data_IF_880776022286
#
_entry.id   IF_880776022286
#
_cell.length_a   1.000
_cell.length_b   1.000
_cell.length_c   1.000
_cell.angle_alpha   90.00
_cell.angle_beta   90.00
_cell.angle_gamma   90.00
#
_symmetry.space_group_name_H-M   'P 1'
#
loop_
_entity.id
_entity.type
_entity.pdbx_description
1 polymer ?
#
# COMPACT_ATOMS: atom_id res chain seq x y z
N UNK A 1 -48.45 57.13 54.13
CA UNK A 1 -48.83 56.67 55.70
C UNK A 1 -50.40 57.28 55.82
N UNK A 2 -50.93 56.58 55.62
CA UNK A 2 -52.32 56.76 56.02
C UNK A 2 -52.40 56.73 57.34
N UNK A 3 -53.10 57.57 58.55
CA UNK A 3 -53.45 57.73 59.56
C UNK A 3 -54.75 56.56 59.65
N UNK A 4 -53.96 55.38 60.40
CA UNK A 4 -54.42 54.52 60.97
C UNK A 4 -55.65 54.90 62.11
N UNK A 5 -57.13 54.90 61.37
CA UNK A 5 -58.14 55.40 62.37
C UNK A 5 -58.62 54.18 63.05
N UNK A 6 -58.07 54.29 64.23
CA UNK A 6 -58.40 53.54 65.34
C UNK A 6 -59.81 52.94 65.16
N UNK A 7 -60.46 52.05 64.84
CA UNK A 7 -61.36 51.50 64.76
C UNK A 7 -62.31 51.66 66.56
N UNK A 8 -63.40 52.67 66.35
CA UNK A 8 -64.04 52.94 67.42
C UNK A 8 -65.48 53.01 67.29
N UNK A 9 -66.05 51.74 68.36
CA UNK A 9 -67.01 50.89 68.03
C UNK A 9 -68.45 52.33 68.27
N UNK A 10 -68.32 53.22 69.04
CA UNK A 10 -69.08 54.60 68.72
C UNK A 10 -67.84 55.84 68.55
N UNK A 11 -67.85 56.73 67.33
CA UNK A 11 -67.25 58.02 67.46
C UNK A 11 -67.62 58.63 69.36
N UNK A 12 -66.13 59.30 69.18
CA UNK A 12 -66.11 59.96 70.77
C UNK A 12 -67.14 61.44 70.53
N UNK A 13 -67.09 61.60 69.24
CA UNK A 13 -67.95 62.78 69.03
C UNK A 13 -69.46 62.52 69.48
N UNK A 14 -69.92 61.41 69.55
CA UNK A 14 -71.33 61.31 69.87
C UNK A 14 -71.38 61.14 71.31
N UNK A 15 -70.62 60.24 72.13
CA UNK A 15 -70.45 60.07 73.53
C UNK A 15 -70.01 61.45 73.96
N UNK A 16 -69.13 62.67 73.43
CA UNK A 16 -69.23 63.51 73.88
C UNK A 16 -69.75 64.70 73.87
N UNK A 17 -71.35 64.20 72.36
CA UNK A 17 -72.34 65.26 72.50
C UNK A 17 -73.62 64.44 73.59
N UNK A 18 -73.74 63.35 73.60
CA UNK A 18 -73.97 62.68 74.69
C UNK A 18 -73.97 63.43 76.28
N UNK A 19 -72.60 63.17 76.92
CA UNK A 19 -72.75 63.84 77.55
C UNK A 19 -72.41 65.17 78.19
N UNK A 20 -72.43 66.22 77.15
CA UNK A 20 -73.17 67.61 76.99
C UNK A 20 -74.57 67.83 77.26
N UNK A 21 -75.14 67.20 76.44
CA UNK A 21 -76.66 67.10 76.69
C UNK A 21 -77.33 66.08 78.28
N UNK A 22 -76.31 65.74 78.68
CA UNK A 22 -76.93 64.96 80.01
C UNK A 22 -76.37 66.07 81.06
N UNK A 23 -75.29 66.70 80.70
CA UNK A 23 -75.23 68.07 81.59
C UNK A 23 -76.13 69.33 81.72
N UNK A 24 -76.53 69.36 80.95
CA UNK A 24 -77.91 70.52 80.24
C UNK A 24 -79.03 70.27 80.82
N UNK A 25 -79.34 68.71 80.91
CA UNK A 25 -80.92 67.93 81.35
C UNK A 25 -80.60 68.17 83.08
N UNK A 26 -79.50 68.01 83.15
CA UNK A 26 -79.39 68.02 85.02
C UNK A 26 -79.20 69.24 85.44
N UNK A 27 -78.65 70.48 84.98
CA UNK A 27 -78.44 71.64 84.90
C UNK A 27 -80.61 72.39 85.12
N UNK A 28 -81.37 71.95 84.03
CA UNK A 28 -82.39 72.62 83.77
C UNK A 28 -83.32 71.91 84.65
N UNK A 29 -83.04 70.75 85.59
CA UNK A 29 -83.87 69.57 86.30
C UNK A 29 -85.02 69.09 85.89
N UNK A 30 -84.19 68.53 84.38
CA UNK A 30 -85.01 67.29 83.68
C UNK A 30 -85.26 65.79 84.00
N UNK A 31 -86.15 65.17 84.37
CA UNK A 31 -86.03 63.82 84.53
C UNK A 31 -85.47 63.24 83.47
N UNK A 32 -85.70 63.67 81.88
CA UNK A 32 -84.70 62.78 80.94
C UNK A 32 -83.31 62.85 81.12
N UNK A 33 -82.57 63.56 81.80
CA UNK A 33 -81.01 63.31 82.29
C UNK A 33 -81.27 62.40 83.02
N UNK A 34 -81.86 61.43 84.22
CA UNK A 34 -81.90 60.89 85.21
C UNK A 34 -81.75 59.24 83.89
N UNK A 35 -82.80 59.46 83.20
CA UNK A 35 -82.59 58.15 82.35
C UNK A 35 -81.51 57.94 81.25
N UNK A 36 -81.24 59.64 80.25
CA UNK A 36 -80.74 59.56 79.85
C UNK A 36 -78.94 58.84 80.51
N UNK A 37 -78.40 59.25 81.87
CA UNK A 37 -77.68 58.94 82.29
C UNK A 37 -78.07 57.50 82.76
N UNK A 38 -78.40 57.15 82.97
CA UNK A 38 -78.90 55.72 83.42
C UNK A 38 -78.21 54.55 81.71
N UNK A 39 -78.50 54.88 81.00
CA UNK A 39 -78.66 54.55 79.17
C UNK A 39 -76.85 54.28 79.58
N UNK A 40 -76.64 55.99 79.95
CA UNK A 40 -75.16 55.93 79.28
C UNK A 40 -74.57 55.06 80.03
N UNK A 41 -74.51 55.17 81.36
CA UNK A 41 -74.05 54.40 82.39
C UNK A 41 -74.12 52.65 82.18
N UNK A 42 -75.03 52.11 81.83
CA UNK A 42 -75.49 50.99 81.31
C UNK A 42 -74.60 50.49 80.16
N UNK A 43 -74.37 51.21 79.11
CA UNK A 43 -73.53 51.01 77.50
C UNK A 43 -72.18 51.47 77.86
N UNK A 44 -72.08 51.70 79.32
CA UNK A 44 -70.31 52.24 78.89
C UNK A 44 -69.18 51.46 79.50
N UNK A 45 -69.87 50.23 80.11
CA UNK A 45 -69.43 48.86 80.52
C UNK A 45 -69.15 48.09 78.83
N UNK A 46 -70.05 48.21 78.27
CA UNK A 46 -70.45 47.57 76.89
C UNK A 46 -69.48 48.55 76.01
N UNK A 47 -69.34 49.86 75.78
CA UNK A 47 -68.46 50.29 75.32
C UNK A 47 -67.09 49.88 75.38
N UNK A 48 -66.57 49.99 76.48
CA UNK A 48 -65.74 49.26 77.43
C UNK A 48 -64.90 48.39 76.49
N UNK A 49 -65.61 47.65 76.81
CA UNK A 49 -65.79 45.93 76.50
C UNK A 49 -65.48 46.04 75.01
N UNK A 50 -66.24 46.58 74.46
CA UNK A 50 -66.11 46.55 72.72
C UNK A 50 -64.93 47.42 71.95
N UNK A 51 -63.81 48.68 72.96
CA UNK A 51 -63.46 48.65 72.92
C UNK A 51 -61.99 47.97 73.11
N UNK A 52 -61.99 46.88 74.34
CA UNK A 52 -60.94 46.26 74.21
C UNK A 52 -61.11 45.10 73.65
N UNK A 53 -62.34 44.33 72.76
CA UNK A 53 -62.48 43.30 71.99
C UNK A 53 -61.80 43.91 70.47
N UNK A 54 -61.56 45.04 70.45
CA UNK A 54 -61.29 45.92 68.75
C UNK A 54 -60.02 45.96 68.52
N UNK A 55 -59.18 46.59 70.05
CA UNK A 55 -57.72 46.35 70.30
C UNK A 55 -57.34 45.31 70.61
N UNK A 56 -57.42 44.05 70.91
CA UNK A 56 -57.13 42.63 71.02
C UNK A 56 -57.40 41.77 69.59
N UNK A 57 -58.22 42.27 68.35
CA UNK A 57 -58.36 42.00 67.10
C UNK A 57 -57.29 42.72 66.15
N UNK A 58 -57.21 43.94 66.48
CA UNK A 58 -56.31 45.18 65.99
C UNK A 58 -54.61 43.98 66.18
N UNK A 59 -54.64 44.13 67.54
CA UNK A 59 -53.27 43.16 67.76
C UNK A 59 -53.17 42.09 67.30
N UNK A 60 -54.11 41.53 67.53
CA UNK A 60 -54.03 39.82 66.45
C UNK A 60 -53.64 39.77 65.16
N UNK A 61 -54.56 40.98 64.16
CA UNK A 61 -54.21 40.71 62.74
C UNK A 61 -52.84 41.64 62.95
N UNK A 62 -52.34 42.51 63.51
CA UNK A 62 -50.98 43.30 63.29
C UNK A 62 -49.70 42.47 63.46
N UNK A 63 -49.82 40.99 64.39
CA UNK A 63 -48.75 40.30 64.81
C UNK A 63 -49.21 38.99 63.47
N UNK A 64 -50.23 39.04 62.91
CA UNK A 64 -50.37 37.97 61.53
C UNK A 64 -49.96 38.65 60.67
N UNK A 65 -50.14 39.99 60.54
CA UNK A 65 -49.20 40.35 59.20
C UNK A 65 -48.08 40.59 59.27
N UNK A 66 -47.64 41.05 60.26
CA UNK A 66 -45.91 41.11 60.82
C UNK A 66 -45.25 39.39 60.68
N UNK A 67 -45.75 38.57 60.96
CA UNK A 67 -45.66 37.28 60.79
C UNK A 67 -45.24 36.80 59.56
N UNK A 68 -46.32 36.68 58.47
CA UNK A 68 -46.86 36.79 57.44
C UNK A 68 -45.28 37.78 56.37
N UNK A 69 -45.56 38.69 57.00
CA UNK A 69 -44.48 39.48 55.81
C UNK A 69 -43.43 39.48 56.32
N UNK A 70 -42.65 38.57 57.28
CA UNK A 70 -41.23 38.18 57.78
C UNK A 70 -41.04 36.97 57.02
N UNK A 71 -42.25 36.28 56.91
CA UNK A 71 -42.00 34.98 56.06
C UNK A 71 -41.48 34.63 54.90
N UNK A 72 -42.18 35.95 53.88
CA UNK A 72 -42.55 36.41 52.77
C UNK A 72 -40.82 36.92 52.51
N UNK A 73 -40.57 37.49 53.77
CA UNK A 73 -39.38 38.45 53.55
C UNK A 73 -38.15 37.78 53.22
N UNK A 74 -37.72 36.58 53.99
CA UNK A 74 -37.25 35.34 54.26
C UNK A 74 -37.27 34.91 52.79
N UNK A 75 -38.37 33.93 52.22
CA UNK A 75 -38.58 33.74 51.19
C UNK A 75 -37.75 34.35 50.12
N UNK A 76 -38.04 35.97 49.65
CA UNK A 76 -37.87 36.46 48.88
C UNK A 76 -36.14 36.46 48.97
N UNK A 77 -35.50 36.75 50.25
CA UNK A 77 -34.18 36.87 50.50
C UNK A 77 -33.54 35.01 49.98
N UNK A 78 -34.12 34.46 50.60
CA UNK A 78 -33.80 32.54 49.42
C UNK A 78 -34.05 32.36 48.47
N UNK A 79 -34.95 33.25 47.32
CA UNK A 79 -34.94 33.21 46.18
C UNK A 79 -33.75 33.78 45.55
N UNK A 80 -33.71 35.05 46.23
CA UNK A 80 -32.88 36.49 45.51
C UNK A 80 -31.80 35.33 45.77
N UNK A 81 -30.72 34.56 47.01
CA UNK A 81 -30.10 33.76 46.76
C UNK A 81 -29.85 32.42 45.63
N UNK A 82 -30.66 31.96 45.82
CA UNK A 82 -30.72 31.22 44.84
C UNK A 82 -30.19 31.50 43.37
N UNK A 83 -31.14 32.34 42.85
CA UNK A 83 -31.38 32.96 41.87
C UNK A 83 -29.57 33.73 41.58
N UNK A 84 -29.00 33.97 42.42
CA UNK A 84 -27.27 34.87 42.15
C UNK A 84 -26.66 33.65 41.91
N UNK A 85 -26.88 32.22 42.71
CA UNK A 85 -25.58 31.11 42.73
C UNK A 85 -26.61 30.73 40.92
N UNK A 86 -27.51 30.59 40.82
CA UNK A 86 -27.79 30.01 39.56
C UNK A 86 -27.40 30.95 38.55
N UNK A 87 -27.51 32.37 38.30
CA UNK A 87 -26.62 32.91 37.74
C UNK A 87 -24.90 32.49 37.55
N UNK A 88 -24.44 32.61 39.35
CA UNK A 88 -23.20 32.08 39.03
C UNK A 88 -22.67 31.07 37.89
N UNK A 89 -23.49 30.08 38.57
CA UNK A 89 -23.38 28.69 37.55
C UNK A 89 -23.26 28.73 35.94
N UNK A 90 -24.62 29.54 35.52
CA UNK A 90 -24.66 30.00 34.26
C UNK A 90 -22.99 30.68 33.24
N UNK A 91 -22.86 31.48 33.93
CA UNK A 91 -21.87 32.40 33.93
C UNK A 91 -20.44 31.32 33.89
N UNK A 92 -20.57 30.38 34.96
CA UNK A 92 -19.23 29.56 34.66
C UNK A 92 -19.47 28.30 33.23
N UNK A 93 -20.45 27.94 33.57
CA UNK A 93 -20.98 26.92 32.08
C UNK A 93 -20.58 27.54 30.95
N UNK A 94 -21.10 28.81 30.41
CA UNK A 94 -21.03 29.36 29.55
C UNK A 94 -19.46 29.42 28.93
N UNK A 95 -18.60 30.04 29.96
CA UNK A 95 -17.12 30.01 30.09
C UNK A 95 -16.63 28.60 29.75
N UNK A 96 -17.06 27.60 30.36
CA UNK A 96 -16.47 26.30 29.75
C UNK A 96 -16.91 25.90 28.61
N UNK A 97 -18.14 26.49 28.13
CA UNK A 97 -18.35 25.96 26.98
C UNK A 97 -17.53 27.11 25.91
N UNK A 98 -17.18 28.14 26.23
CA UNK A 98 -16.25 29.07 25.18
C UNK A 98 -14.93 28.37 24.52
N UNK A 99 -14.34 28.21 26.21
CA UNK A 99 -12.85 26.95 26.28
C UNK A 99 -12.92 26.08 25.70
N UNK A 100 -13.91 25.22 25.69
CA UNK A 100 -13.78 23.96 24.98
C UNK A 100 -14.36 24.02 23.20
N UNK A 101 -15.03 24.99 23.18
CA UNK A 101 -15.20 25.81 21.83
C UNK A 101 -14.02 25.87 20.95
N UNK A 102 -13.26 26.72 21.73
CA UNK A 102 -11.91 26.64 20.96
C UNK A 102 -10.73 25.84 21.09
N UNK A 103 -10.81 25.00 22.23
CA UNK A 103 -9.83 23.42 21.79
C UNK A 103 -10.39 22.81 20.58
N UNK A 104 -12.15 22.35 20.59
CA UNK A 104 -12.18 22.05 19.41
C UNK A 104 -11.56 22.76 18.29
N UNK A 105 -11.68 23.78 18.10
CA UNK A 105 -11.12 24.37 16.57
C UNK A 105 -9.49 24.02 16.40
N UNK A 106 -9.08 24.13 17.70
CA UNK A 106 -7.38 24.00 17.58
C UNK A 106 -6.68 22.82 16.91
N UNK A 107 -7.94 21.37 17.51
CA UNK A 107 -7.98 20.29 17.58
C UNK A 107 -7.89 20.35 16.08
N UNK A 108 -9.29 20.49 15.52
CA UNK A 108 -9.64 20.63 14.13
C UNK A 108 -8.85 21.11 12.89
N UNK A 109 -8.17 21.91 13.41
CA UNK A 109 -6.83 22.66 12.53
C UNK A 109 -5.37 21.74 12.72
N UNK A 110 -5.58 21.52 13.96
CA UNK A 110 -4.36 20.35 13.89
C UNK A 110 -4.57 18.99 13.15
N UNK A 111 -5.85 18.71 13.05
CA UNK A 111 -6.06 17.31 12.65
C UNK A 111 -6.21 17.32 10.89
N UNK A 112 -6.78 18.60 10.46
CA UNK A 112 -6.19 19.47 8.83
C UNK A 112 -5.07 19.32 8.53
N UNK A 113 -3.82 19.75 9.19
CA UNK A 113 -2.39 19.66 8.95
C UNK A 113 -2.09 18.73 8.93
N UNK A 114 -2.53 17.69 9.98
CA UNK A 114 -2.12 16.25 9.95
C UNK A 114 -2.37 15.42 8.81
N UNK A 115 -3.74 15.31 8.37
CA UNK A 115 -4.29 15.23 7.08
C UNK A 115 -3.82 15.23 6.07
N UNK A 116 -2.85 16.88 5.80
CA UNK A 116 -1.96 17.13 4.82
C UNK A 116 -1.05 16.33 4.61
N UNK A 117 -0.23 16.68 5.79
CA UNK A 117 0.82 15.65 6.06
C UNK A 117 1.04 14.45 5.08
N UNK A 118 -0.18 13.62 5.92
CA UNK A 118 -0.56 12.30 5.46
C UNK A 118 -0.51 12.09 3.66
N UNK A 119 -1.54 12.57 3.34
CA UNK A 119 -1.64 13.10 1.88
C UNK A 119 -0.02 13.16 1.22
N UNK A 120 0.47 14.34 1.70
CA UNK A 120 1.65 14.22 0.98
C UNK A 120 2.69 13.44 0.96
N UNK A 121 2.84 12.68 2.21
CA UNK A 121 3.38 11.33 2.48
C UNK A 121 3.19 9.99 1.42
N UNK A 122 1.59 10.12 1.44
CA UNK A 122 1.54 8.68 0.08
C UNK A 122 1.53 9.01 -0.77
N UNK A 123 1.55 10.86 -1.77
CA UNK A 123 2.15 10.88 -2.85
C UNK A 123 3.48 11.12 -3.22
N UNK A 124 4.28 11.49 -1.78
CA UNK A 124 5.98 10.58 -2.27
C UNK A 124 6.00 9.09 -2.07
N UNK A 125 5.23 8.46 -1.13
CA UNK A 125 5.55 7.26 -1.88
C UNK A 125 5.15 6.19 -2.78
N UNK A 126 4.01 6.70 -3.46
CA UNK A 126 3.58 6.34 -4.62
C UNK A 126 4.95 6.34 -6.08
N UNK A 127 5.17 8.07 -6.27
CA UNK A 127 6.45 8.03 -6.56
C UNK A 127 7.84 7.69 -6.54
N UNK A 128 7.77 6.94 -5.21
CA UNK A 128 9.30 6.32 -4.89
C UNK A 128 8.76 4.98 -4.99
N UNK A 129 7.52 4.43 -5.59
CA UNK A 129 7.39 2.93 -5.47
C UNK A 129 7.38 3.14 -7.39
N UNK A 130 6.96 4.15 -7.81
CA UNK A 130 6.68 4.17 -9.33
C UNK A 130 8.49 4.28 -9.81
N UNK A 131 9.07 5.09 -8.76
CA UNK A 131 10.84 5.25 -9.92
C UNK A 131 11.54 3.85 -9.40
N UNK A 132 11.10 3.15 -8.42
CA UNK A 132 11.74 2.11 -8.45
C UNK A 132 11.32 0.64 -8.87
N UNK A 133 10.08 0.57 -9.35
CA UNK A 133 9.39 -0.38 -10.58
C UNK A 133 9.97 0.65 -11.71
N UNK A 134 10.13 1.74 -12.26
CA UNK A 134 11.10 1.74 -13.34
C UNK A 134 12.39 1.61 -13.79
N UNK A 135 13.31 1.60 -12.55
CA UNK A 135 14.15 1.31 -12.39
C UNK A 135 14.71 -0.65 -12.27
N UNK A 136 13.83 -0.84 -11.38
CA UNK A 136 13.47 -2.48 -12.08
C UNK A 136 13.39 -2.92 -13.17
N UNK A 137 12.71 -2.52 -14.16
CA UNK A 137 12.20 -2.46 -15.30
C UNK A 137 13.24 -2.49 -16.19
N UNK A 138 13.72 -1.09 -16.35
CA UNK A 138 15.11 -0.56 -16.87
C UNK A 138 16.43 -1.77 -16.83
N UNK A 139 16.69 -2.39 -15.63
CA UNK A 139 17.74 -3.01 -14.94
C UNK A 139 17.28 -4.57 -15.73
N UNK A 140 16.45 -5.01 -15.86
CA UNK A 140 15.91 -6.16 -16.53
C UNK A 140 15.75 -5.73 -18.05
N UNK A 141 15.43 -4.93 -18.58
CA UNK A 141 15.43 -4.84 -20.16
C UNK A 141 16.84 -4.91 -20.11
N UNK A 142 17.86 -4.24 -19.24
CA UNK A 142 19.38 -4.29 -20.07
C UNK A 142 20.19 -5.84 -20.02
N UNK A 143 19.54 -6.04 -19.10
CA UNK A 143 20.11 -7.36 -18.82
C UNK A 143 19.60 -8.43 -19.90
N UNK A 144 18.47 -8.54 -20.16
CA UNK A 144 17.99 -9.31 -21.51
C UNK A 144 18.74 -8.62 -23.30
N UNK A 145 18.97 -7.40 -22.58
CA UNK A 145 19.71 -6.95 -24.15
C UNK A 145 21.23 -7.14 -23.86
N UNK A 146 21.87 -7.92 -23.28
CA UNK A 146 22.71 -7.95 -22.46
C UNK A 146 23.02 -9.65 -23.16
N UNK A 147 21.85 -10.13 -21.99
CA UNK A 147 21.89 -12.08 -22.80
C UNK A 147 21.91 -12.04 -24.48
N UNK A 148 20.85 -11.79 -24.71
CA UNK A 148 20.43 -11.19 -25.94
C UNK A 148 22.00 -11.26 -27.26
N UNK A 149 22.70 -9.74 -26.78
CA UNK A 149 24.08 -9.59 -27.59
C UNK A 149 24.86 -10.92 -27.12
N UNK A 150 25.26 -11.28 -25.76
CA UNK A 150 25.76 -13.02 -25.86
C UNK A 150 25.31 -13.74 -26.84
N UNK A 151 24.81 -14.01 -26.91
CA UNK A 151 23.94 -15.16 -27.51
C UNK A 151 24.34 -15.09 -29.36
N UNK A 152 23.81 -13.79 -29.99
CA UNK A 152 24.18 -13.39 -30.90
C UNK A 152 25.59 -13.26 -31.27
N UNK A 153 26.81 -12.84 -30.39
CA UNK A 153 28.31 -13.07 -30.29
C UNK A 153 28.54 -14.63 -30.65
N UNK A 154 28.03 -15.52 -29.47
CA UNK A 154 28.57 -16.91 -29.27
C UNK A 154 27.92 -17.46 -30.68
N UNK A 155 26.84 -17.12 -31.03
CA UNK A 155 26.25 -17.79 -32.64
C UNK A 155 27.27 -17.19 -33.39
N UNK A 156 27.75 -16.21 -33.71
CA UNK A 156 28.72 -15.32 -34.86
C UNK A 156 29.69 -16.31 -34.49
N UNK A 157 30.53 -16.53 -33.57
CA UNK A 157 31.27 -17.15 -33.38
C UNK A 157 31.68 -18.54 -33.76
N UNK A 158 30.38 -19.24 -33.44
CA UNK A 158 30.27 -20.74 -33.88
C UNK A 158 30.25 -20.31 -35.63
N UNK A 159 29.44 -19.81 -36.07
CA UNK A 159 29.15 -19.81 -37.12
C UNK A 159 30.76 -19.82 -38.04
N UNK A 160 31.56 -18.48 -38.00
CA UNK A 160 32.68 -18.61 -38.21
C UNK A 160 33.76 -19.84 -38.12
N UNK A 161 33.67 -20.54 -36.70
CA UNK A 161 34.42 -21.94 -36.60
C UNK A 161 34.13 -22.86 -37.57
N UNK A 162 32.85 -23.06 -37.72
CA UNK A 162 32.10 -23.95 -38.67
C UNK A 162 32.69 -23.72 -40.26
N UNK A 163 32.65 -22.67 -40.49
CA UNK A 163 33.47 -22.32 -41.70
C UNK A 163 34.86 -22.61 -41.97
N UNK A 164 35.14 -22.42 -40.96
CA UNK A 164 36.59 -22.65 -40.44
C UNK A 164 37.04 -24.29 -40.61
N UNK A 165 36.12 -24.37 -40.28
CA UNK A 165 36.27 -26.13 -40.26
C UNK A 165 36.25 -26.51 -41.26
N UNK A 166 35.14 -26.23 -41.77
CA UNK A 166 34.37 -26.92 -43.38
C UNK A 166 35.72 -26.31 -44.54
N UNK A 167 36.01 -24.94 -44.40
CA UNK A 167 37.42 -25.10 -45.21
C UNK A 167 38.26 -26.07 -45.14
N UNK A 168 38.75 -25.77 -43.79
CA UNK A 168 39.77 -26.91 -43.51
C UNK A 168 39.73 -28.30 -44.21
N UNK A 169 38.23 -28.77 -44.08
CA UNK A 169 37.95 -30.16 -44.14
C UNK A 169 38.07 -30.34 -45.88
N UNK A 170 37.11 -28.94 -46.96
CA UNK A 170 37.27 -29.16 -48.17
C UNK A 170 38.88 -29.30 -48.50
N UNK A 171 40.13 -28.36 -48.34
CA UNK A 171 41.35 -28.34 -48.04
C UNK A 171 41.90 -29.93 -48.30
N UNK A 172 41.77 -30.98 -47.46
CA UNK A 172 41.93 -32.00 -46.67
C UNK A 172 41.51 -32.79 -47.70
N UNK A 173 40.23 -33.07 -48.04
CA UNK A 173 39.90 -34.00 -49.05
C UNK A 173 40.29 -33.62 -50.71
N UNK A 174 40.71 -32.42 -50.99
CA UNK A 174 41.78 -32.12 -52.23
C UNK A 174 42.40 -32.54 -51.96
N UNK A 175 43.37 -32.32 -50.99
CA UNK A 175 45.04 -32.70 -50.83
C UNK A 175 45.07 -34.52 -50.83
N UNK A 176 43.93 -35.22 -49.80
CA UNK A 176 43.50 -36.59 -50.19
C UNK A 176 43.45 -37.22 -51.60
N UNK A 177 42.24 -36.35 -51.92
CA UNK A 177 42.07 -37.00 -53.93
C UNK A 177 43.31 -36.89 -54.45
N UNK A 178 44.14 -35.86 -54.21
CA UNK A 178 45.13 -35.17 -55.51
C UNK A 178 45.91 -36.48 -55.07
N UNK A 179 46.45 -36.39 -53.58
CA UNK A 179 47.67 -37.78 -53.00
C UNK A 179 46.53 -39.24 -54.01
N UNK A 180 46.01 -39.72 -53.90
CA UNK A 180 44.94 -41.25 -54.41
C UNK A 180 45.39 -40.77 -56.04
N UNK A 181 45.62 -40.24 -56.55
CA UNK A 181 45.60 -39.85 -58.11
C UNK A 181 46.98 -39.94 -58.26
N UNK A 182 47.69 -39.77 -57.37
CA UNK A 182 49.21 -39.72 -57.48
C UNK A 182 49.97 -40.73 -57.69
N UNK A 183 49.37 -41.59 -56.21
CA UNK A 183 49.46 -43.19 -56.09
C UNK A 183 48.72 -43.61 -57.40
N UNK A 184 47.68 -43.63 -57.63
CA UNK A 184 47.14 -44.36 -59.07
C UNK A 184 47.87 -44.01 -60.10
N UNK A 185 48.75 -42.91 -60.61
CA UNK A 185 49.28 -42.78 -61.37
C UNK A 185 50.98 -43.95 -61.76
N UNK A 186 50.86 -43.16 -59.97
CA UNK A 186 52.73 -44.32 -60.04
C UNK A 186 52.76 -45.72 -59.87
N UNK A 187 51.89 -46.23 -59.40
CA UNK A 187 50.58 -47.89 -59.66
C UNK A 187 51.26 -47.93 -61.22
N UNK A 188 50.37 -47.06 -62.01
CA UNK A 188 50.25 -47.00 -63.85
C UNK A 188 51.42 -47.26 -64.10
N UNK A 189 52.47 -46.04 -63.67
CA UNK A 189 53.63 -46.01 -64.38
C UNK A 189 54.78 -47.25 -63.75
N UNK A 190 54.77 -47.73 -62.81
CA UNK A 190 55.53 -49.61 -62.46
C UNK A 190 54.67 -50.46 -62.92
N UNK A 191 53.39 -50.35 -63.20
CA UNK A 191 52.89 -51.80 -63.96
C UNK A 191 53.53 -51.30 -65.65
N UNK A 192 52.82 -50.44 -66.27
CA UNK A 192 53.84 -50.24 -67.69
C UNK A 192 55.19 -50.23 -67.31
N UNK A 193 55.97 -50.06 -66.62
CA UNK A 193 57.94 -50.51 -66.46
C UNK A 193 57.58 -52.14 -66.45
N UNK A 194 57.02 -52.43 -65.53
CA UNK A 194 56.90 -53.75 -65.14
C UNK A 194 56.47 -54.58 -66.57
N UNK A 195 55.65 -54.38 -67.12
CA UNK A 195 54.98 -55.18 -68.34
C UNK A 195 56.42 -54.53 -69.42
N UNK A 196 56.83 -53.47 -69.52
CA UNK A 196 58.16 -53.18 -70.58
C UNK A 196 59.04 -54.51 -70.11
N UNK A 197 59.41 -54.09 -68.83
CA UNK A 197 60.28 -55.04 -68.50
C UNK A 197 59.97 -56.95 -68.71
N UNK A 198 58.77 -57.11 -68.88
CA UNK A 198 58.38 -58.35 -68.90
C UNK A 198 58.41 -58.54 -70.64
N UNK A 199 58.38 -57.66 -71.32
CA UNK A 199 58.38 -57.90 -73.03
C UNK A 199 59.73 -58.09 -73.49
N UNK A 200 60.87 -57.14 -72.70
CA UNK A 200 62.26 -57.10 -72.62
C UNK A 200 62.48 -58.65 -72.34
N UNK A 201 62.18 -59.56 -71.47
CA UNK A 201 62.63 -60.58 -71.07
C UNK A 201 62.28 -61.52 -72.13
N UNK A 202 60.74 -61.56 -72.53
CA UNK A 202 60.10 -62.40 -73.38
C UNK A 202 61.20 -62.38 -74.94
N UNK A 203 61.35 -61.12 -74.88
CA UNK A 203 62.24 -60.52 -76.51
C UNK A 203 63.54 -61.64 -76.13
N UNK A 204 64.48 -61.30 -74.95
CA UNK A 204 65.81 -61.78 -74.93
C UNK A 204 65.81 -63.25 -74.79
N UNK A 205 64.51 -63.95 -73.77
CA UNK A 205 64.23 -65.66 -74.02
C UNK A 205 63.77 -65.95 -75.73
N UNK A 206 63.28 -65.23 -76.22
CA UNK A 206 63.20 -65.45 -77.77
C UNK A 206 64.33 -65.49 -78.67
N UNK A 207 65.11 -64.73 -78.45
CA UNK A 207 66.10 -64.44 -79.06
C UNK A 207 67.09 -65.80 -78.67
N UNK A 208 67.38 -65.72 -77.46
CA UNK A 208 68.60 -66.68 -77.08
C UNK A 208 67.44 -68.10 -77.56
N UNK A 209 66.57 -68.34 -77.73
CA UNK A 209 65.82 -69.66 -78.11
C UNK A 209 65.95 -69.69 -79.34
N UNK A 210 66.03 -68.61 -80.49
CA UNK A 210 66.02 -68.72 -81.76
C UNK A 210 68.02 -68.70 -82.19
N UNK A 211 69.07 -68.27 -81.32
CA UNK A 211 70.29 -68.58 -81.28
C UNK A 211 70.23 -69.63 -80.79
N UNK A 212 69.79 -70.97 -79.96
CA UNK A 212 69.73 -72.23 -79.80
C UNK A 212 69.27 -72.95 -80.85
N UNK A 213 68.22 -72.73 -80.84
CA UNK A 213 67.19 -73.46 -82.42
C UNK A 213 68.09 -73.68 -83.52
N UNK A 214 68.72 -72.52 -83.88
CA UNK A 214 70.05 -72.28 -84.90
C UNK A 214 71.51 -72.88 -84.90
N UNK A 215 71.49 -72.95 -83.55
CA UNK A 215 72.97 -73.97 -83.00
C UNK A 215 72.85 -75.13 -83.23
N UNK A 216 70.98 -75.69 -82.58
CA UNK A 216 70.82 -77.38 -82.60
C UNK A 216 70.88 -77.38 -84.46
N UNK A 217 70.46 -76.47 -85.09
CA UNK A 217 70.14 -76.52 -86.88
C UNK A 217 71.35 -76.60 -87.45
N UNK A 218 72.52 -76.10 -86.51
CA UNK A 218 73.73 -76.14 -87.42
C UNK A 218 74.59 -77.51 -86.84
N UNK A 219 73.93 -77.84 -85.72
CA UNK A 219 74.67 -79.16 -85.34
C UNK A 219 74.19 -80.65 -85.43
N UNK A 220 73.15 -80.66 -85.74
CA UNK A 220 71.89 -81.56 -86.99
C UNK A 220 72.52 -81.60 -88.02
N UNK A 221 73.23 -80.57 -88.80
CA UNK A 221 73.68 -80.07 -90.16
C UNK A 221 75.23 -80.78 -90.36
N UNK A 222 76.06 -80.51 -88.69
CA UNK A 222 76.99 -81.38 -88.95
C UNK A 222 77.06 -82.48 -88.52
N UNK A 223 75.80 -82.72 -87.98
CA UNK A 223 75.55 -84.70 -87.68
C UNK A 223 75.20 -85.56 -89.04
N UNK A 224 74.53 -84.62 -89.79
CA UNK A 224 74.06 -85.44 -91.12
C UNK A 224 75.47 -84.88 -91.93
N UNK A 225 76.35 -83.96 -91.78
CA UNK A 225 78.03 -83.92 -92.62
C UNK A 225 78.70 -85.34 -92.33
N UNK A 226 78.72 -85.46 -90.85
CA UNK A 226 79.47 -86.52 -90.23
C UNK A 226 78.76 -87.89 -90.35
N UNK A 227 77.28 -87.72 -90.50
CA UNK A 227 76.79 -89.56 -90.95
C UNK A 227 77.09 -89.98 -91.92
N UNK A 228 76.73 -88.57 -92.74
CA UNK A 228 77.17 -89.01 -95.21
C UNK A 228 78.64 -89.01 -94.80
N UNK A 229 79.41 -88.68 -93.82
CA UNK A 229 80.91 -88.73 -93.78
C UNK A 229 81.16 -90.55 -93.82
N UNK A 230 80.41 -90.94 -92.40
CA UNK A 230 80.40 -92.41 -91.59
C UNK A 230 79.84 -93.66 -92.78
N UNK A 231 78.77 -92.97 -93.33
CA UNK A 231 78.04 -93.48 -94.65
C UNK A 231 79.42 -93.96 -95.95
N UNK A 232 80.03 -92.96 -96.42
CA UNK A 232 81.25 -92.82 -97.04
C UNK A 232 82.29 -93.80 -96.72
N UNK A 233 82.40 -94.07 -95.07
CA UNK A 233 83.34 -94.85 -94.67
C UNK A 233 82.88 -96.14 -94.59
N UNK A 234 81.58 -96.60 -94.54
CA UNK A 234 80.95 -97.79 -94.71
C UNK A 234 80.95 -98.09 -96.32
N UNK A 235 81.05 -97.43 -96.94
CA UNK A 235 81.35 -97.82 -98.83
C UNK A 235 82.31 -98.23 -98.82
N UNK A 236 83.30 -97.50 -98.18
CA UNK A 236 85.42 -97.83 -98.09
C UNK A 236 85.82 -99.40 -97.99
N UNK A 237 84.77 -100.14 -96.90
CA UNK A 237 84.77 -101.76 -96.22
C UNK A 237 84.23 -103.00 -96.33
N UNK A 238 83.74 -102.43 -97.95
CA UNK A 238 83.23 -103.58 -98.54
C UNK A 238 84.21 -104.52 -100.17
N UNK A 239 85.57 -104.12 -99.39
CA UNK A 239 86.57 -104.35 -100.52
C UNK A 239 87.75 -104.79 -99.73
N UNK A 240 88.01 -105.84 -98.63
CA UNK A 240 88.35 -106.81 -98.27
C UNK A 240 88.31 -108.17 -96.77
N UNK A 241 88.25 -109.05 -97.55
CA UNK A 241 88.11 -110.84 -96.74
C UNK A 241 86.60 -110.60 -96.89
#
# INVERSE_FOLDING_TARGET
>A
MEKETLVQCVPIEMMERLKKLLSRLWEDNNPAGVHLGAIMDEFDSDIKALSGVVKEYEADFSGRLKFVEEEYRERIGMLEKDLADYKARMSGLDKARGENSKKILELEEALKRKDAELGALRIRLAEEGSQLNSKYVAKMQELYDRVSRKELEVLSSWEEKNKALETKHSILETEYSGKARQFKQHEKVLEDEFNSRKEELIKTFDRIRLELDARDAALSAREIELSALENRRRTITTDDI
#
